data_IF_801044583121
#
_entry.id   IF_801044583121
#
_cell.length_a   1.000
_cell.length_b   1.000
_cell.length_c   1.000
_cell.angle_alpha   90.00
_cell.angle_beta   90.00
_cell.angle_gamma   90.00
#
_symmetry.space_group_name_H-M   'P 1'
#
loop_
_entity.id
_entity.type
_entity.pdbx_description
1 polymer ?
#
# COMPACT_ATOMS: atom_id res chain seq x y z
N UNK A 1 13.46 6.22 -39.38
CA UNK A 1 12.88 5.20 -38.70
C UNK A 1 14.23 4.12 -37.87
N UNK A 2 15.12 4.28 -37.13
CA UNK A 2 15.93 3.66 -36.45
C UNK A 2 15.83 2.49 -36.22
N UNK A 3 16.91 1.56 -35.87
CA UNK A 3 16.50 -0.11 -35.62
C UNK A 3 15.82 -0.11 -34.37
N UNK A 4 16.15 0.77 -33.47
CA UNK A 4 15.59 1.11 -31.93
C UNK A 4 13.93 0.94 -32.16
N UNK A 5 13.51 2.33 -32.82
CA UNK A 5 11.98 2.08 -32.80
C UNK A 5 11.36 0.79 -33.71
N UNK A 6 11.88 0.09 -34.45
CA UNK A 6 11.28 -1.55 -34.88
C UNK A 6 11.38 -2.08 -34.03
N UNK A 7 12.36 -1.96 -32.80
CA UNK A 7 12.22 -3.27 -32.14
C UNK A 7 11.10 -3.10 -30.71
N UNK A 8 10.77 -1.63 -30.62
CA UNK A 8 9.81 -1.04 -29.35
C UNK A 8 8.66 -1.56 -30.24
N UNK A 9 7.84 -1.30 -31.28
CA UNK A 9 7.12 -1.31 -32.18
C UNK A 9 6.86 -2.95 -32.30
N UNK A 10 7.51 -3.95 -32.49
CA UNK A 10 7.60 -5.09 -31.93
C UNK A 10 7.13 -5.85 -31.44
N UNK A 11 8.04 -4.83 -30.22
CA UNK A 11 7.67 -5.87 -28.82
C UNK A 11 6.47 -4.83 -27.94
N UNK A 12 6.00 -3.76 -28.38
CA UNK A 12 4.61 -3.94 -28.23
C UNK A 12 3.55 -3.84 -28.74
N UNK A 13 3.32 -4.72 -30.10
CA UNK A 13 2.82 -5.77 -30.93
C UNK A 13 2.39 -6.91 -30.34
N UNK A 14 3.76 -7.34 -29.58
CA UNK A 14 3.90 -8.73 -29.02
C UNK A 14 3.00 -8.76 -27.46
N UNK A 15 3.21 -7.68 -27.06
CA UNK A 15 2.63 -7.52 -25.87
C UNK A 15 0.65 -7.41 -26.17
N UNK A 16 1.00 -6.55 -27.07
CA UNK A 16 -0.94 -6.67 -27.74
C UNK A 16 -1.46 -7.62 -27.75
N UNK A 17 -0.86 -8.40 -28.50
CA UNK A 17 -0.86 -9.81 -28.40
C UNK A 17 -1.32 -11.22 -27.77
N UNK A 18 -0.58 -10.61 -26.61
CA UNK A 18 -0.32 -11.60 -25.56
C UNK A 18 -1.66 -11.10 -24.37
N UNK A 19 -1.75 -9.97 -24.60
CA UNK A 19 -2.71 -9.08 -23.62
C UNK A 19 -4.26 -10.12 -24.17
N UNK A 20 -4.65 -9.63 -25.68
CA UNK A 20 -5.55 -10.16 -26.02
C UNK A 20 -5.81 -11.14 -25.70
N UNK A 21 -4.90 -12.68 -26.08
CA UNK A 21 -4.67 -13.85 -25.46
C UNK A 21 -5.28 -14.51 -24.73
N UNK A 22 -4.76 -13.76 -23.48
CA UNK A 22 -5.37 -13.64 -21.92
C UNK A 22 -6.43 -13.24 -21.45
N UNK A 23 -6.99 -12.03 -22.01
CA UNK A 23 -8.50 -11.58 -22.63
C UNK A 23 -9.39 -12.61 -22.72
N UNK A 24 -8.97 -13.36 -23.78
CA UNK A 24 -9.89 -14.02 -24.56
C UNK A 24 -9.82 -15.44 -23.88
N UNK A 25 -8.82 -16.03 -23.03
CA UNK A 25 -8.74 -17.35 -22.49
C UNK A 25 -9.01 -17.18 -21.13
N UNK A 26 -9.25 -16.08 -20.37
CA UNK A 26 -9.75 -15.97 -18.90
C UNK A 26 -11.57 -15.61 -19.17
N UNK A 27 -11.63 -14.92 -20.26
CA UNK A 27 -13.34 -14.48 -20.16
C UNK A 27 -13.40 -12.83 -19.43
N UNK A 28 -11.65 -12.18 -19.34
CA UNK A 28 -11.84 -11.00 -18.50
C UNK A 28 -11.62 -9.49 -19.42
N UNK A 29 -12.00 -8.84 -19.34
CA UNK A 29 -11.64 -7.76 -20.23
C UNK A 29 -10.35 -7.24 -20.58
N UNK A 30 -10.48 -6.80 -21.64
CA UNK A 30 -8.64 -6.44 -21.98
C UNK A 30 -7.80 -5.72 -21.12
N UNK A 31 -8.57 -4.49 -20.09
CA UNK A 31 -7.72 -3.72 -19.02
C UNK A 31 -7.24 -4.52 -18.14
N UNK A 32 -8.19 -6.18 -17.35
CA UNK A 32 -7.42 -7.00 -16.32
C UNK A 32 -6.97 -7.76 -17.06
N UNK A 33 -6.58 -8.08 -18.23
CA UNK A 33 -5.78 -8.66 -19.19
C UNK A 33 -4.75 -8.32 -19.20
N UNK A 34 -4.13 -6.58 -19.51
CA UNK A 34 -3.53 -5.97 -19.54
C UNK A 34 -2.66 -6.06 -18.27
N UNK A 35 -3.21 -5.61 -17.14
CA UNK A 35 -2.88 -5.14 -15.43
C UNK A 35 -2.22 -6.56 -15.04
N UNK A 36 -3.33 -7.88 -15.31
CA UNK A 36 -2.61 -9.36 -15.60
C UNK A 36 -0.90 -9.43 -15.79
N UNK A 37 -0.88 -8.97 -17.07
CA UNK A 37 0.63 -9.28 -18.00
C UNK A 37 1.68 -7.99 -17.27
N UNK A 38 1.47 -6.81 -16.63
CA UNK A 38 1.90 -6.28 -16.22
C UNK A 38 2.35 -6.36 -14.89
N UNK A 39 1.49 -7.22 -13.95
CA UNK A 39 1.56 -7.51 -12.85
C UNK A 39 0.42 -8.25 -12.66
N UNK A 40 0.66 -9.75 -12.75
CA UNK A 40 0.13 -10.95 -12.96
C UNK A 40 -0.18 -10.98 -11.35
N UNK A 41 0.66 -11.64 -10.39
CA UNK A 41 0.20 -11.75 -8.79
C UNK A 41 -0.26 -10.66 -8.43
N UNK A 42 -0.41 -9.65 -8.42
CA UNK A 42 -0.77 -8.32 -7.94
C UNK A 42 -2.96 -8.50 -8.41
N UNK A 43 -2.93 -8.69 -9.83
CA UNK A 43 -3.76 -8.40 -10.40
C UNK A 43 -4.80 -9.59 -9.99
N UNK A 44 -4.15 -11.00 -10.00
CA UNK A 44 -4.63 -12.03 -9.33
C UNK A 44 -5.05 -11.75 -7.81
N UNK A 45 -4.59 -11.47 -6.94
CA UNK A 45 -4.87 -11.09 -5.57
C UNK A 45 -6.03 -10.39 -5.15
N UNK A 46 -6.44 -9.35 -6.23
CA UNK A 46 -7.04 -8.18 -5.92
C UNK A 46 -8.19 -9.04 -6.66
N UNK A 47 -8.71 -9.60 -7.80
CA UNK A 47 -9.46 -10.03 -8.76
C UNK A 47 -10.45 -11.15 -7.70
N UNK A 48 -9.29 -11.89 -6.62
CA UNK A 48 -9.44 -13.15 -6.26
C UNK A 48 -10.27 -12.90 -4.99
N UNK A 49 -9.88 -11.45 -3.85
CA UNK A 49 -10.52 -11.00 -2.88
C UNK A 49 -11.99 -10.32 -3.35
N UNK A 50 -11.67 -9.71 -4.47
CA UNK A 50 -13.33 -9.28 -5.39
C UNK A 50 -14.44 -10.14 -5.31
N UNK A 51 -13.89 -11.87 -5.70
CA UNK A 51 -15.03 -12.54 -6.40
C UNK A 51 -15.15 -13.82 -4.83
N UNK A 52 -14.98 -13.04 -3.90
CA UNK A 52 -14.86 -14.05 -2.31
C UNK A 52 -16.09 -13.77 -2.03
N UNK A 53 -17.36 -14.94 -1.39
CA UNK A 53 -18.58 -14.55 -1.10
C UNK A 53 -18.44 -13.69 -0.01
N UNK A 54 -20.00 -13.29 -0.01
CA UNK A 54 -20.14 -11.70 1.19
C UNK A 54 -19.77 -12.16 1.97
N UNK A 55 -19.91 -13.23 2.90
CA UNK A 55 -19.75 -13.49 4.33
C UNK A 55 -18.31 -13.71 4.39
N UNK A 56 -17.04 -13.62 3.58
CA UNK A 56 -15.89 -13.40 3.47
C UNK A 56 -15.90 -12.29 3.75
N UNK A 57 -16.18 -11.80 2.07
CA UNK A 57 -15.72 -10.31 2.47
C UNK A 57 -16.13 -9.24 3.83
N UNK A 58 -17.24 -9.82 4.24
CA UNK A 58 -17.57 -8.85 5.69
C UNK A 58 -16.57 -9.50 6.59
N UNK A 59 -16.54 -10.74 6.47
CA UNK A 59 -15.77 -10.77 7.76
C UNK A 59 -13.97 -10.48 7.71
N UNK A 60 -13.24 -10.53 6.51
CA UNK A 60 -12.24 -9.51 6.03
C UNK A 60 -12.37 -8.14 5.94
N UNK A 61 -13.46 -7.59 6.12
CA UNK A 61 -13.62 -5.83 6.51
C UNK A 61 -13.72 -5.92 8.08
N UNK A 62 -14.62 -6.51 8.68
CA UNK A 62 -14.41 -6.55 10.22
C UNK A 62 -13.25 -6.63 10.96
N UNK A 63 -12.49 -7.45 10.39
CA UNK A 63 -10.74 -7.75 10.64
C UNK A 63 -10.60 -6.22 10.20
N UNK A 64 -10.32 -5.46 9.41
CA UNK A 64 -9.64 -4.58 8.46
C UNK A 64 -10.37 -3.23 9.78
N UNK A 65 -11.68 -3.46 10.19
CA UNK A 65 -12.24 -2.54 11.13
C UNK A 65 -11.71 -2.48 12.45
N UNK A 66 -11.01 -2.84 12.84
CA UNK A 66 -10.35 -3.44 14.02
C UNK A 66 -9.00 -2.92 14.34
N UNK A 67 -8.66 -1.72 14.40
CA UNK A 67 -7.28 -1.29 14.64
C UNK A 67 -6.78 -0.97 15.63
N UNK A 68 -5.35 -1.59 16.69
CA UNK A 68 -4.54 -1.38 15.38
C UNK A 68 -4.69 -2.60 14.73
N UNK A 69 -4.31 -3.96 15.20
CA UNK A 69 -4.21 -5.16 15.12
C UNK A 69 -4.35 -5.28 13.81
N UNK A 70 -6.01 -5.47 13.65
CA UNK A 70 -6.81 -6.24 12.60
C UNK A 70 -6.84 -5.05 11.45
N UNK A 71 -6.59 -3.83 11.70
CA UNK A 71 -6.30 -2.90 10.05
C UNK A 71 -4.92 -3.57 9.81
N UNK A 72 -3.96 -3.94 10.28
CA UNK A 72 -3.07 -3.86 10.24
C UNK A 72 -3.02 -5.26 9.25
N UNK A 73 -3.25 -6.35 10.54
CA UNK A 73 -3.38 -7.46 9.36
C UNK A 73 -3.67 -8.09 8.01
N UNK A 74 -5.30 -7.14 8.42
CA UNK A 74 -5.53 -7.01 6.85
C UNK A 74 -5.24 -6.16 5.86
N UNK A 75 -4.25 -4.99 6.02
CA UNK A 75 -3.07 -4.43 5.26
C UNK A 75 -1.96 -5.32 4.61
N UNK A 76 -1.64 -6.30 5.73
CA UNK A 76 -0.34 -6.93 5.21
C UNK A 76 -1.28 -8.46 4.42
N UNK A 77 -2.17 -8.81 4.41
CA UNK A 77 -2.76 -10.03 3.96
C UNK A 77 -3.41 -9.18 2.72
N UNK A 78 -3.80 -8.03 2.38
CA UNK A 78 -3.89 -7.62 0.87
C UNK A 78 -2.77 -6.94 -0.10
N UNK A 79 -1.58 -6.80 0.87
CA UNK A 79 -0.67 -6.55 0.19
C UNK A 79 0.90 -7.66 0.49
N UNK A 80 0.58 -8.86 -0.05
CA UNK A 80 1.71 -9.82 -0.15
C UNK A 80 3.11 -8.83 -0.09
N UNK A 81 4.01 -9.82 -0.07
CA UNK A 81 5.07 -9.84 -0.43
C UNK A 81 5.76 -9.72 -1.91
N UNK A 82 6.44 -8.93 -2.59
CA UNK A 82 6.88 -8.75 -3.86
C UNK A 82 7.91 -8.89 -4.41
N UNK A 83 7.92 -9.26 -5.30
CA UNK A 83 9.84 -9.54 -5.76
C UNK A 83 9.56 -8.78 -7.04
N UNK A 84 10.55 -7.91 -7.33
CA UNK A 84 10.51 -7.09 -8.43
C UNK A 84 11.90 -6.59 -8.93
N UNK A 85 12.37 -6.38 -10.19
CA UNK A 85 13.52 -6.12 -10.82
C UNK A 85 14.28 -4.59 -9.92
N UNK A 86 13.31 -4.11 -9.43
CA UNK A 86 13.41 -2.89 -8.31
C UNK A 86 13.77 -3.75 -6.79
N UNK A 87 13.89 -4.75 -6.97
CA UNK A 87 13.90 -4.98 -5.59
C UNK A 87 12.52 -5.80 -4.43
N UNK A 88 12.89 -6.19 -3.37
CA UNK A 88 12.10 -6.63 -2.61
C UNK A 88 10.89 -5.48 -2.49
N UNK A 89 9.66 -5.46 -2.01
CA UNK A 89 8.82 -4.52 -1.91
C UNK A 89 7.72 -5.64 -0.98
N UNK A 90 7.18 -4.75 0.16
CA UNK A 90 6.20 -5.07 1.01
C UNK A 90 6.89 -6.10 1.99
N UNK A 91 8.30 -6.36 2.35
CA UNK A 91 8.62 -7.02 2.71
C UNK A 91 9.01 -6.62 4.80
N UNK A 92 9.48 -7.83 4.96
CA UNK A 92 9.61 -7.30 6.72
C UNK A 92 8.76 -8.85 7.05
N UNK A 93 9.84 -9.47 8.01
CA UNK A 93 9.07 -10.53 8.92
C UNK A 93 8.55 -10.24 9.79
N UNK A 94 8.21 -8.89 9.87
CA UNK A 94 7.34 -7.93 11.09
C UNK A 94 6.41 -6.59 10.95
N UNK A 95 6.66 -6.67 9.85
CA UNK A 95 5.83 -5.64 9.04
C UNK A 95 4.42 -5.68 9.51
N UNK A 96 3.33 -6.60 9.49
CA UNK A 96 2.23 -6.69 10.36
C UNK A 96 2.01 -5.70 11.84
N UNK A 97 3.18 -6.30 12.82
CA UNK A 97 3.58 -5.37 14.22
C UNK A 97 4.04 -4.25 13.74
N UNK A 98 4.81 -3.90 13.10
CA UNK A 98 5.21 -2.70 12.84
C UNK A 98 4.02 -1.81 12.29
N UNK A 99 3.49 -2.02 11.70
CA UNK A 99 1.96 -1.38 10.81
C UNK A 99 0.97 -0.94 12.31
N UNK A 100 0.73 -2.15 13.03
CA UNK A 100 0.08 -2.31 14.43
C UNK A 100 0.80 -0.96 15.22
N UNK A 101 2.22 -0.73 15.35
CA UNK A 101 2.76 0.02 16.63
C UNK A 101 2.49 1.47 15.83
N UNK A 102 2.34 1.70 14.79
CA UNK A 102 2.34 3.07 13.75
C UNK A 102 0.89 3.05 14.41
N UNK A 103 -0.56 2.30 14.29
CA UNK A 103 -1.70 3.07 14.53
C UNK A 103 -1.85 2.86 15.82
N UNK A 104 -0.98 2.23 17.11
CA UNK A 104 -1.24 2.91 18.29
C UNK A 104 -0.46 3.89 18.86
N UNK A 105 1.00 4.46 17.70
CA UNK A 105 1.46 5.86 18.36
C UNK A 105 -0.06 6.38 17.85
N UNK A 106 -0.38 6.73 16.66
CA UNK A 106 -1.30 7.82 16.05
C UNK A 106 -2.79 7.71 17.06
N UNK A 107 -2.96 6.05 18.20
CA UNK A 107 -4.45 6.68 18.36
C UNK A 107 -4.00 7.33 19.98
N UNK A 108 -2.56 6.96 20.56
CA UNK A 108 -2.26 7.56 21.65
C UNK A 108 -2.07 9.06 21.21
N UNK A 109 -1.60 9.22 20.21
CA UNK A 109 -0.48 11.23 19.90
C UNK A 109 -2.09 11.98 19.40
N UNK A 110 -3.10 11.32 18.59
CA UNK A 110 -4.03 11.98 17.50
C UNK A 110 -5.16 11.25 17.59
N UNK A 111 -6.10 11.04 18.61
CA UNK A 111 -7.12 10.01 18.86
C UNK A 111 -8.13 10.84 18.31
N UNK A 112 -8.25 11.87 17.90
CA UNK A 112 -9.34 12.82 17.13
C UNK A 112 -9.12 12.09 15.63
N UNK A 113 -7.88 11.45 14.88
CA UNK A 113 -7.81 10.79 14.07
C UNK A 113 -8.43 9.03 13.52
N UNK A 114 -8.97 8.85 14.93
CA UNK A 114 -9.01 7.60 14.98
C UNK A 114 -11.04 7.54 14.40
N UNK A 115 -11.17 6.85 13.72
CA UNK A 115 -12.59 7.02 13.12
C UNK A 115 -13.94 6.30 14.09
N UNK A 116 -14.68 6.36 14.40
CA UNK A 116 -16.05 6.31 15.70
C UNK A 116 -16.09 4.98 15.47
N UNK A 117 -16.08 3.95 16.42
CA UNK A 117 -16.35 2.08 16.61
C UNK A 117 -17.78 2.27 15.83
N UNK A 118 -19.02 3.01 15.80
CA UNK A 118 -19.74 2.46 15.72
C UNK A 118 -19.72 2.88 14.02
N UNK A 119 -19.21 3.16 13.36
CA UNK A 119 -18.75 4.38 12.11
C UNK A 119 -18.19 3.18 11.52
N UNK A 120 -17.13 2.46 11.86
CA UNK A 120 -16.14 1.64 11.20
C UNK A 120 -17.09 0.11 11.38
N UNK A 121 -17.75 0.12 12.57
CA UNK A 121 -18.79 -1.55 12.48
C UNK A 121 -19.71 -1.49 11.61
N UNK A 122 -20.50 -0.30 11.13
CA UNK A 122 -21.46 0.02 9.88
C UNK A 122 -20.75 -0.59 8.73
N UNK A 123 -19.74 0.41 8.67
CA UNK A 123 -18.97 0.25 7.06
C UNK A 123 -18.06 -0.94 7.13
N UNK A 124 -18.24 -1.92 8.12
CA UNK A 124 -17.39 -3.40 8.17
C UNK A 124 -18.73 -4.01 7.29
N UNK A 125 -19.98 -4.04 7.84
CA UNK A 125 -20.72 -4.55 7.57
C UNK A 125 -21.34 -4.47 5.68
N UNK A 126 -20.58 -3.91 5.29
CA UNK A 126 -20.73 -3.55 3.55
C UNK A 126 -19.92 -4.53 3.02
N UNK A 127 -18.84 -5.35 3.89
CA UNK A 127 -17.98 -5.84 2.73
C UNK A 127 -17.48 -5.34 1.93
N UNK A 128 -16.81 -4.44 1.48
CA UNK A 128 -16.18 -3.25 1.23
C UNK A 128 -15.26 -2.91 1.39
N UNK A 129 -14.03 -3.47 1.24
CA UNK A 129 -12.71 -2.78 2.15
C UNK A 129 -12.28 -1.28 1.33
N UNK A 130 -12.65 -1.08 0.18
CA UNK A 130 -12.59 0.62 -0.01
C UNK A 130 -13.48 1.45 0.77
N UNK A 131 -14.98 0.92 1.07
CA UNK A 131 -15.50 1.70 2.09
C UNK A 131 -14.61 1.83 3.20
N UNK A 132 -13.81 0.74 3.93
CA UNK A 132 -13.27 1.02 4.99
C UNK A 132 -12.15 1.29 4.81
N UNK A 133 -10.98 1.74 3.76
CA UNK A 133 -9.78 2.88 3.16
C UNK A 133 -10.44 3.88 3.55
N UNK A 134 -11.46 3.99 3.13
CA UNK A 134 -11.91 5.72 3.10
C UNK A 134 -12.38 6.05 4.20
N UNK A 135 -12.60 5.21 5.22
CA UNK A 135 -12.99 6.04 6.55
C UNK A 135 -11.76 5.59 7.69
N UNK A 136 -10.87 4.79 7.11
CA UNK A 136 -9.52 4.92 7.66
C UNK A 136 -8.44 5.76 7.18
N UNK A 137 -9.03 6.48 6.23
CA UNK A 137 -7.68 7.19 5.24
C UNK A 137 -7.36 8.56 6.31
N UNK A 138 -7.60 8.67 7.52
CA UNK A 138 -7.13 9.86 8.53
C UNK A 138 -5.92 9.36 9.17
N UNK A 139 -6.42 7.97 9.78
CA UNK A 139 -5.53 7.17 10.62
C UNK A 139 -4.64 6.59 9.67
N UNK A 140 -4.63 6.00 8.20
CA UNK A 140 -3.32 5.37 7.57
C UNK A 140 -2.85 6.47 7.12
N UNK A 141 -3.00 7.60 7.16
CA UNK A 141 -2.35 9.16 6.58
C UNK A 141 -1.64 9.41 7.75
N UNK A 142 -2.00 9.50 9.30
CA UNK A 142 -1.20 10.20 10.57
C UNK A 142 -0.16 8.61 10.43
N UNK A 143 -0.18 7.22 10.55
CA UNK A 143 0.19 6.27 10.47
C UNK A 143 1.37 6.33 9.56
N UNK A 144 1.42 6.87 8.39
CA UNK A 144 1.96 6.84 7.13
C UNK A 144 3.18 8.34 7.67
N UNK A 145 2.70 8.71 8.41
CA UNK A 145 3.18 10.67 8.64
C UNK A 145 4.30 10.53 9.97
N UNK A 146 3.88 9.26 10.92
CA UNK A 146 4.57 8.40 12.06
C UNK A 146 6.15 7.58 11.48
N UNK A 147 5.67 6.97 10.61
CA UNK A 147 6.69 6.52 9.25
C UNK A 147 8.00 7.24 8.86
N UNK A 148 7.60 8.18 8.56
CA UNK A 148 8.61 9.44 8.24
C UNK A 148 9.56 10.28 8.96
N UNK A 149 9.31 9.98 10.55
CA UNK A 149 10.24 10.38 11.20
C UNK A 149 10.91 9.56 12.10
N UNK A 150 12.07 9.98 12.58
CA UNK A 150 13.43 9.77 12.66
C UNK A 150 13.54 8.31 13.72
N UNK A 151 14.26 7.24 13.00
CA UNK A 151 14.15 5.98 13.70
C UNK A 151 13.93 5.85 14.95
N UNK A 152 14.82 6.11 15.97
CA UNK A 152 15.49 6.67 16.85
C UNK A 152 14.00 7.46 17.91
N UNK A 153 13.49 8.50 17.99
CA UNK A 153 12.32 9.38 17.73
C UNK A 153 10.89 8.68 17.83
N UNK A 154 10.88 7.58 16.78
CA UNK A 154 9.74 6.56 16.19
C UNK A 154 9.77 5.68 17.49
N UNK A 155 10.60 4.58 17.50
CA UNK A 155 10.76 3.89 19.09
C UNK A 155 10.42 4.07 20.09
N UNK A 156 10.77 5.40 20.68
CA UNK A 156 10.68 6.38 21.80
C UNK A 156 8.89 6.57 21.92
N UNK A 157 8.30 6.64 20.22
CA UNK A 157 6.58 6.89 20.93
C UNK A 157 6.42 5.70 20.63
N UNK A 158 6.31 4.85 20.04
CA UNK A 158 6.04 3.48 20.03
C UNK A 158 5.76 2.92 21.39
N UNK A 159 7.17 2.89 22.30
CA UNK A 159 6.86 2.69 23.48
C UNK A 159 6.55 3.54 24.29
N UNK A 160 6.15 5.03 24.43
CA UNK A 160 5.35 5.61 25.36
C UNK A 160 3.55 4.87 24.97
N UNK A 161 3.49 5.26 23.28
CA UNK A 161 2.17 4.63 22.87
C UNK A 161 1.73 3.59 23.66
N UNK A 162 2.24 2.03 23.42
CA UNK A 162 2.22 1.24 24.49
C UNK A 162 2.21 0.90 25.75
N UNK A 163 3.07 1.63 26.43
CA UNK A 163 3.32 2.13 28.07
C UNK A 163 1.50 2.96 28.67
N UNK A 164 1.24 3.54 27.76
CA UNK A 164 -0.19 4.65 28.09
C UNK A 164 -1.26 3.86 27.70
N UNK A 165 -1.05 2.34 27.21
CA UNK A 165 -2.32 1.81 26.37
C UNK A 165 -3.02 0.85 27.96
N UNK A 166 -4.56 0.57 27.41
CA UNK A 166 -5.23 -0.19 28.51
C UNK A 166 -4.28 -1.92 28.80
N UNK A 167 -3.47 -2.39 30.03
CA UNK A 167 -2.71 -3.15 30.39
C UNK A 167 -3.62 -4.46 29.73
N UNK A 168 -4.87 -4.56 29.92
CA UNK A 168 -5.79 -5.69 29.51
C UNK A 168 -6.08 -5.82 28.51
N UNK A 169 -6.09 -4.97 27.22
CA UNK A 169 -6.36 -4.69 26.23
C UNK A 169 -5.49 -5.75 25.26
N UNK A 170 -5.73 -6.23 24.52
CA UNK A 170 -5.07 -7.58 23.59
C UNK A 170 -4.04 -6.85 22.74
N UNK A 171 -4.61 -6.01 22.10
CA UNK A 171 -3.21 -4.69 21.44
C UNK A 171 -1.84 -4.58 22.42
N UNK A 172 -2.30 -4.17 23.67
CA UNK A 172 -1.41 -3.42 24.31
C UNK A 172 0.10 -4.83 24.71
N UNK A 173 -0.98 -6.19 25.11
CA UNK A 173 -0.56 -7.22 25.24
C UNK A 173 0.00 -7.43 24.42
N UNK A 174 -0.01 -7.44 23.44
CA UNK A 174 0.62 -8.36 21.94
C UNK A 174 1.90 -7.08 21.30
N UNK A 175 1.33 -5.77 21.24
CA UNK A 175 2.45 -5.47 21.31
C UNK A 175 3.95 -4.92 22.26
N UNK A 176 3.36 -4.76 23.79
CA UNK A 176 4.51 -5.19 24.52
C UNK A 176 5.21 -6.46 24.55
N UNK A 177 5.06 -7.28 24.35
CA UNK A 177 5.67 -8.71 23.86
C UNK A 177 6.73 -8.28 22.92
N UNK A 178 6.18 -7.89 21.36
CA UNK A 178 6.73 -7.74 20.15
C UNK A 178 7.79 -6.50 20.41
N UNK A 179 7.41 -5.72 20.78
CA UNK A 179 8.46 -4.14 21.19
C UNK A 179 10.07 -4.66 21.65
N UNK A 180 9.93 -5.58 22.44
CA UNK A 180 11.62 -6.03 22.83
C UNK A 180 12.35 -7.03 21.67
N UNK A 181 11.93 -6.68 20.52
CA UNK A 181 12.47 -7.89 19.18
C UNK A 181 13.25 -6.87 18.55
N UNK A 182 14.64 -7.14 18.06
CA UNK A 182 15.07 -6.28 16.87
C UNK A 182 14.90 -6.19 15.94
N UNK A 183 13.91 -7.18 15.60
CA UNK A 183 13.77 -7.40 13.61
C UNK A 183 12.76 -6.24 13.29
N UNK A 184 12.14 -5.63 14.27
CA UNK A 184 11.22 -4.48 13.88
C UNK A 184 11.59 -3.76 12.86
N UNK A 185 12.20 -3.55 13.26
CA UNK A 185 13.40 -1.95 12.25
C UNK A 185 13.52 -2.30 10.90
N UNK A 186 14.06 -3.59 10.51
CA UNK A 186 14.42 -3.89 9.38
C UNK A 186 12.93 -4.17 8.48
N UNK A 187 11.39 -3.97 9.21
CA UNK A 187 10.46 -3.92 8.29
C UNK A 187 9.81 -3.13 8.13
N UNK A 188 10.18 -1.98 8.62
CA UNK A 188 9.40 0.01 8.40
C UNK A 188 9.62 0.07 7.15
N UNK A 189 10.50 -0.23 6.37
CA UNK A 189 10.30 -0.20 5.03
C UNK A 189 8.77 -0.24 3.85
N UNK A 190 8.87 -1.76 4.35
CA UNK A 190 7.34 -2.67 3.98
C UNK A 190 6.27 -2.04 4.65
N UNK A 191 6.46 -1.63 5.67
CA UNK A 191 5.45 -1.25 6.84
C UNK A 191 4.80 0.10 5.73
N UNK A 192 5.82 0.86 5.45
CA UNK A 192 5.53 2.34 4.60
C UNK A 192 4.96 1.91 3.38
N UNK A 193 5.53 1.08 2.80
CA UNK A 193 5.03 0.65 1.19
C UNK A 193 3.66 0.51 1.09
N UNK A 194 3.35 -0.62 2.14
CA UNK A 194 1.77 -0.89 2.67
C UNK A 194 1.18 0.37 2.72
N UNK A 195 1.30 1.05 3.71
CA UNK A 195 1.07 2.74 3.68
C UNK A 195 0.67 3.37 2.58
N UNK A 196 1.91 3.09 1.79
CA UNK A 196 2.05 4.28 0.12
C UNK A 196 0.59 3.40 -0.34
N UNK A 197 0.60 2.15 -0.39
CA UNK A 197 -0.44 1.34 -1.59
C UNK A 197 -1.64 1.75 -1.24
N UNK A 198 -2.13 1.54 0.00
CA UNK A 198 -3.59 1.89 0.47
C UNK A 198 -4.00 3.61 0.27
N UNK A 199 -3.14 4.59 0.40
CA UNK A 199 -3.26 5.46 0.86
C UNK A 199 -3.05 6.30 -1.27
N UNK A 200 -1.97 5.36 -2.16
CA UNK A 200 -1.94 6.01 -3.78
C UNK A 200 -3.62 5.97 -4.42
N UNK A 201 -3.76 4.54 -3.36
CA UNK A 201 -4.95 3.99 -4.64
C UNK A 201 -6.26 5.06 -4.38
N UNK A 202 -6.55 5.31 -3.19
CA UNK A 202 -7.62 6.48 -3.05
C UNK A 202 -7.33 7.81 -3.85
N UNK A 203 -6.53 7.80 -4.55
CA UNK A 203 -5.80 8.74 -5.39
C UNK A 203 -5.78 7.99 -6.33
N UNK A 204 -6.08 7.02 -7.14
CA UNK A 204 -6.33 6.71 -8.26
C UNK A 204 -5.10 6.70 -9.10
N UNK A 205 -3.68 6.71 -8.11
CA UNK A 205 -2.35 6.36 -8.41
C UNK A 205 -1.86 5.07 -8.26
N UNK A 206 -0.51 5.51 -9.27
CA UNK A 206 -0.20 3.87 -9.35
C UNK A 206 0.75 3.91 -8.21
N UNK A 207 0.67 2.61 -7.04
CA UNK A 207 0.82 2.34 -5.69
C UNK A 207 2.02 1.48 -5.98
N UNK A 208 3.28 1.01 -5.14
CA UNK A 208 4.24 0.45 -5.19
C UNK A 208 4.54 -0.66 -5.81
N UNK A 209 5.34 -1.57 -6.72
CA UNK A 209 5.29 -2.41 -7.59
C UNK A 209 5.06 -2.05 -8.97
N UNK A 210 3.93 -0.74 -9.53
CA UNK A 210 3.19 -0.54 -10.63
C UNK A 210 4.61 -0.16 -10.77
N UNK A 211 4.63 0.02 -12.70
CA UNK A 211 6.07 0.64 -13.47
C UNK A 211 5.36 1.77 -13.97
N UNK A 212 5.97 2.95 -13.83
CA UNK A 212 6.00 4.22 -14.40
C UNK A 212 6.69 4.42 -16.02
N UNK A 213 6.88 5.26 -17.20
CA UNK A 213 7.55 5.38 -18.20
C UNK A 213 8.29 7.20 -17.71
N UNK A 214 9.05 7.12 -17.78
CA UNK A 214 10.10 8.48 -17.30
C UNK A 214 11.26 8.28 -18.60
N UNK A 215 10.31 9.44 -20.19
CA UNK A 215 11.02 9.65 -20.96
C UNK A 215 11.13 7.98 -21.79
N UNK A 216 12.18 7.43 -21.93
CA UNK A 216 12.41 6.06 -22.67
C UNK A 216 12.84 5.38 -21.45
N UNK A 217 13.14 5.37 -20.39
CA UNK A 217 13.28 4.56 -19.24
C UNK A 217 12.24 4.17 -18.59
N UNK A 218 12.05 3.08 -17.50
CA UNK A 218 10.95 2.30 -17.17
C UNK A 218 11.55 2.53 -15.68
N UNK A 219 10.72 2.60 -14.38
CA UNK A 219 10.99 2.94 -13.39
C UNK A 219 9.95 2.01 -12.64
N UNK A 220 9.91 1.78 -11.80
CA UNK A 220 9.34 1.04 -10.53
C UNK A 220 8.72 1.84 -9.34
N UNK A 221 7.65 2.17 -8.93
CA UNK A 221 7.11 3.12 -7.99
C UNK A 221 7.45 2.09 -6.61
N UNK A 222 8.14 2.70 -5.72
CA UNK A 222 8.50 1.75 -4.65
C UNK A 222 7.85 2.93 -3.28
N UNK A 223 7.45 3.96 -3.30
CA UNK A 223 6.83 4.86 -2.65
C UNK A 223 6.21 6.02 -2.84
N UNK A 224 5.77 7.05 -2.31
CA UNK A 224 5.83 8.35 -2.62
C UNK A 224 5.61 8.82 -1.11
N UNK A 225 6.24 10.47 -2.04
CA UNK A 225 5.90 11.68 -0.88
C UNK A 225 4.90 12.16 -0.73
N UNK A 226 4.94 12.48 0.70
CA UNK A 226 3.47 13.13 0.78
C UNK A 226 4.01 14.67 1.98
N UNK A 227 3.28 15.41 1.52
CA UNK A 227 2.96 16.71 2.63
C UNK A 227 2.53 16.16 3.83
N UNK A 228 2.20 17.74 4.63
CA UNK A 228 2.10 17.30 5.60
C UNK A 228 0.48 17.13 5.44
N UNK A 229 -0.19 17.43 4.88
CA UNK A 229 -1.49 17.78 4.48
C UNK A 229 -1.61 17.67 2.89
N UNK A 230 -3.02 17.07 2.32
CA UNK A 230 -3.37 17.23 1.06
C UNK A 230 -2.76 15.18 0.19
N UNK A 231 -2.90 15.79 -1.26
CA UNK A 231 -2.21 14.60 -2.31
C UNK A 231 -0.69 14.02 -1.98
N UNK A 232 0.08 13.00 -2.25
CA UNK A 232 1.33 12.78 -2.96
C UNK A 232 1.93 13.58 -3.47
N UNK A 233 3.15 14.66 -3.02
CA UNK A 233 3.89 15.61 -3.78
C UNK A 233 4.70 14.71 -5.00
N UNK A 234 5.00 13.63 -5.06
CA UNK A 234 5.90 13.17 -5.89
C UNK A 234 5.62 11.19 -5.76
N UNK A 235 6.16 11.04 -6.86
CA UNK A 235 6.37 9.13 -6.59
C UNK A 235 7.76 9.09 -6.20
N UNK A 236 8.18 8.07 -4.94
CA UNK A 236 9.50 7.40 -4.88
C UNK A 236 9.82 6.63 -6.16
N UNK A 237 10.63 6.15 -7.02
CA UNK A 237 10.80 4.85 -8.18
C UNK A 237 12.44 4.88 -7.86
N UNK A 238 12.44 3.41 -8.86
CA UNK A 238 13.58 2.93 -8.51
C UNK A 238 13.73 1.90 -9.99
N UNK A 239 14.76 2.17 -10.89
CA UNK A 239 15.15 1.70 -12.13
C UNK A 239 15.65 0.22 -12.13
N UNK A 240 15.63 -0.67 -12.76
CA UNK A 240 15.80 -1.86 -12.63
C UNK A 240 17.05 -2.06 -12.84
N UNK A 241 18.22 -0.83 -13.02
CA UNK A 241 19.92 -0.82 -13.56
C UNK A 241 20.29 0.34 -12.07
N UNK A 242 19.26 0.94 -11.80
CA UNK A 242 19.85 2.11 -10.11
C UNK A 242 19.21 1.72 -9.12
N UNK A 243 19.92 1.04 -8.01
CA UNK A 243 19.42 0.78 -6.55
C UNK A 243 18.86 2.11 -5.85
N UNK A 244 19.34 3.69 -6.22
CA UNK A 244 19.17 4.43 -5.60
C UNK A 244 17.36 4.94 -6.19
N UNK A 245 16.53 5.34 -4.62
CA UNK A 245 15.69 6.06 -5.28
C UNK A 245 15.64 7.65 -5.72
N UNK A 246 15.14 7.64 -7.04
CA UNK A 246 14.49 8.78 -7.79
C UNK A 246 12.85 9.18 -7.43
N UNK A 247 12.81 10.54 -7.20
CA UNK A 247 11.95 11.31 -7.00
C UNK A 247 11.43 12.08 -8.25
N UNK A 248 9.59 11.94 -9.01
CA UNK A 248 8.95 12.39 -9.72
C UNK A 248 8.00 12.55 -9.62
N UNK A 249 8.23 14.55 -9.49
CA UNK A 249 6.90 14.94 -9.18
C UNK A 249 5.53 14.75 -9.70
N UNK A 250 4.52 14.93 -9.35
CA UNK A 250 3.17 14.27 -9.28
C UNK A 250 2.36 15.66 -10.04
N UNK A 251 2.85 17.00 -9.83
CA UNK A 251 2.36 18.27 -10.34
C UNK A 251 2.46 18.71 -11.42
N UNK A 252 2.36 17.91 -12.30
CA UNK A 252 2.98 17.71 -13.91
C UNK A 252 1.81 17.18 -14.40
N UNK A 253 1.29 16.34 -13.98
CA UNK A 253 -0.33 15.18 -14.70
C UNK A 253 -1.31 15.74 -13.70
N UNK A 254 -1.43 16.75 -12.97
CA UNK A 254 -2.76 17.21 -12.25
C UNK A 254 -3.18 18.43 -12.76
N UNK A 255 -2.90 19.45 -13.96
CA UNK A 255 -3.33 20.68 -14.25
C UNK A 255 -4.43 19.97 -15.66
N UNK A 256 -5.54 19.83 -15.49
CA UNK A 256 -6.07 19.91 -16.72
C UNK A 256 -6.10 21.09 -17.72
N UNK A 257 -5.93 20.56 -18.76
CA UNK A 257 -5.58 21.61 -19.98
C UNK A 257 -6.83 22.79 -19.78
N UNK A 258 -6.14 23.89 -19.15
CA UNK A 258 -7.36 25.01 -19.72
C UNK A 258 -7.38 24.93 -20.81
N UNK A 259 -8.69 25.16 -21.33
CA UNK A 259 -9.79 25.38 -22.23
C UNK A 259 -9.85 26.77 -22.49
#
# INVERSE_FOLDING_TARGET
MTAAERRRQANDRARRRAIRALAAQMGVPYSVAARLIADPHRALMFAHREQRPFHARVSDTRDAAAPPLGRAAHLTARFPRLHTPAGRLYDGRDRQTVLAMLYAVVAHESADLLPAAEELAWVAELGEETAVDITCAALDRGARAVADDDEWRLWSRVEAAVDAGDPRAEATITLGRELRAASLRSSLPGARQTLDAVLLAAHRLKVPGAHVSLGTRTATVVGARWPQSGPPAAYEVRFADDPRIHLVDLGQEQQPAEV
#
